data_IF_606990014940
#
_entry.id   IF_606990014940
#
_cell.length_a   1.000
_cell.length_b   1.000
_cell.length_c   1.000
_cell.angle_alpha   90.00
_cell.angle_beta   90.00
_cell.angle_gamma   90.00
#
_symmetry.space_group_name_H-M   'P 1'
#
loop_
_entity.id
_entity.type
_entity.pdbx_description
1 polymer ?
#
# COMPACT_ATOMS: atom_id res chain seq x y z
N UNK A 1 -10.56 -41.69 4.15
CA UNK A 1 -9.65 -41.55 5.41
C UNK A 1 -8.74 -41.86 5.43
N UNK A 2 -7.28 -41.10 5.36
CA UNK A 2 -5.70 -41.86 5.49
C UNK A 2 -6.05 -41.97 7.53
N UNK A 3 -5.17 -43.35 7.47
CA UNK A 3 -5.02 -43.95 8.68
C UNK A 3 -3.53 -43.87 8.82
N UNK A 4 -2.99 -43.19 9.63
CA UNK A 4 -1.19 -42.74 9.48
C UNK A 4 -1.11 -43.58 11.34
N UNK A 5 -1.29 -44.31 11.69
CA UNK A 5 -1.49 -44.39 13.79
C UNK A 5 -1.73 -43.39 14.75
N UNK A 6 -2.40 -42.02 14.12
CA UNK A 6 -2.60 -41.11 14.75
C UNK A 6 -3.93 -40.88 15.20
N UNK A 7 -4.93 -40.56 15.71
CA UNK A 7 -5.81 -40.60 16.38
C UNK A 7 -6.35 -38.83 16.13
N UNK A 8 -5.41 -38.17 16.60
CA UNK A 8 -5.83 -36.61 16.37
C UNK A 8 -6.34 -36.31 15.23
N UNK A 9 -5.34 -36.70 14.69
CA UNK A 9 -5.25 -36.18 12.93
C UNK A 9 -6.42 -37.01 12.18
N UNK A 10 -6.46 -38.13 12.67
CA UNK A 10 -7.63 -38.57 12.29
C UNK A 10 -9.33 -38.40 12.39
N UNK A 11 -9.11 -37.94 13.86
CA UNK A 11 -10.67 -37.41 14.65
C UNK A 11 -10.77 -35.73 13.51
N UNK A 12 -9.71 -35.04 13.69
CA UNK A 12 -9.58 -33.77 12.90
C UNK A 12 -10.20 -33.86 11.92
N UNK A 13 -9.42 -34.82 10.87
CA UNK A 13 -10.03 -34.86 9.58
C UNK A 13 -11.86 -34.99 9.30
N UNK A 14 -12.16 -36.40 10.40
CA UNK A 14 -13.17 -36.66 10.39
C UNK A 14 -13.93 -34.91 10.89
N UNK A 15 -13.95 -34.46 11.82
CA UNK A 15 -14.45 -33.34 11.96
C UNK A 15 -14.77 -31.77 10.38
N UNK A 16 -13.66 -32.00 10.11
CA UNK A 16 -13.25 -31.37 9.08
C UNK A 16 -14.27 -31.71 7.27
N UNK A 17 -14.39 -32.70 7.45
CA UNK A 17 -15.26 -33.74 6.42
C UNK A 17 -16.36 -33.58 6.47
N UNK A 18 -17.16 -32.98 8.34
CA UNK A 18 -18.41 -32.86 8.51
C UNK A 18 -18.77 -31.61 8.36
N UNK A 19 -17.67 -30.69 8.47
CA UNK A 19 -17.72 -28.99 7.65
C UNK A 19 -17.69 -29.35 6.52
N UNK A 20 -16.74 -29.64 5.77
CA UNK A 20 -16.99 -29.84 3.87
C UNK A 20 -18.37 -30.62 3.46
N UNK A 21 -19.33 -31.18 4.79
CA UNK A 21 -20.71 -31.76 4.10
C UNK A 21 -21.95 -30.41 4.72
N UNK A 22 -21.64 -29.34 4.86
CA UNK A 22 -22.54 -28.42 5.04
C UNK A 22 -22.22 -27.35 3.93
N UNK A 23 -23.40 -26.83 4.17
CA UNK A 23 -22.76 -24.87 4.33
C UNK A 23 -22.53 -24.16 5.41
N UNK A 24 -21.73 -23.19 4.54
CA UNK A 24 -20.68 -22.50 5.88
C UNK A 24 -20.35 -21.03 4.82
N UNK A 25 -20.67 -20.02 6.22
CA UNK A 25 -20.27 -18.94 5.96
C UNK A 25 -19.11 -18.63 6.57
N UNK A 26 -17.91 -18.34 6.08
CA UNK A 26 -16.53 -18.37 6.94
C UNK A 26 -15.96 -19.62 7.19
N UNK A 27 -15.34 -19.05 8.66
CA UNK A 27 -14.62 -20.35 9.53
C UNK A 27 -15.74 -20.68 10.79
N UNK A 28 -15.53 -22.12 10.23
CA UNK A 28 -16.40 -22.95 11.16
C UNK A 28 -15.80 -23.45 12.05
N UNK A 29 -16.52 -23.37 13.40
CA UNK A 29 -15.65 -23.67 14.80
C UNK A 29 -16.65 -25.28 14.91
N UNK A 30 -16.03 -25.97 15.76
CA UNK A 30 -16.72 -26.77 16.58
C UNK A 30 -17.52 -26.07 18.05
N UNK A 31 -18.69 -26.34 17.85
CA UNK A 31 -19.56 -25.84 19.32
C UNK A 31 -19.44 -26.74 20.18
N UNK A 32 -20.53 -27.92 19.96
CA UNK A 32 -20.82 -29.17 20.74
C UNK A 32 -20.63 -30.14 19.73
N UNK A 33 -20.70 -31.13 20.30
CA UNK A 33 -20.28 -32.82 19.87
C UNK A 33 -21.09 -33.84 20.97
N UNK A 34 -22.64 -34.12 20.49
CA UNK A 34 -23.30 -34.82 21.41
C UNK A 34 -22.35 -36.38 22.48
N UNK A 35 -21.69 -37.06 21.47
CA UNK A 35 -20.63 -38.04 21.72
C UNK A 35 -20.05 -38.58 20.85
N UNK A 36 -18.77 -38.82 21.21
CA UNK A 36 -17.98 -39.54 20.52
C UNK A 36 -17.51 -40.98 20.72
N UNK A 37 -17.80 -42.11 19.95
CA UNK A 37 -17.52 -43.64 20.49
C UNK A 37 -16.44 -43.96 19.88
N UNK A 38 -15.40 -44.37 19.82
CA UNK A 38 -14.13 -45.22 19.85
C UNK A 38 -13.94 -46.41 19.94
N UNK A 39 -13.97 -47.72 19.22
CA UNK A 39 -14.17 -49.27 19.78
C UNK A 39 -12.50 -49.19 18.67
N UNK A 40 -11.69 -49.27 19.19
CA UNK A 40 -10.12 -49.70 19.18
C UNK A 40 -10.08 -50.83 18.03
N UNK A 41 -11.21 -51.96 18.84
CA UNK A 41 -10.78 -53.49 18.22
C UNK A 41 -11.72 -53.68 16.95
N UNK A 42 -12.58 -52.93 16.63
CA UNK A 42 -13.32 -52.82 15.47
C UNK A 42 -12.53 -51.53 14.63
N UNK A 43 -11.68 -50.56 14.62
CA UNK A 43 -10.77 -50.13 14.09
C UNK A 43 -9.77 -50.61 13.29
N UNK A 44 -9.51 -51.62 14.17
CA UNK A 44 -8.20 -52.50 14.16
C UNK A 44 -8.77 -53.60 12.36
N UNK A 45 -9.26 -53.89 12.79
CA UNK A 45 -10.27 -55.11 12.01
C UNK A 45 -11.31 -54.50 10.73
N UNK A 46 -11.30 -52.90 10.34
CA UNK A 46 -11.71 -52.35 9.59
C UNK A 46 -10.76 -53.04 7.90
N UNK A 47 -11.90 -52.88 7.16
CA UNK A 47 -11.82 -52.70 5.96
C UNK A 47 -11.09 -51.87 5.23
N UNK A 48 -10.01 -51.43 4.94
CA UNK A 48 -8.52 -50.58 4.03
C UNK A 48 -8.65 -50.88 2.53
N UNK A 49 -9.24 -49.54 2.35
CA UNK A 49 -9.65 -49.20 0.45
C UNK A 49 -8.70 -48.81 0.26
N UNK A 50 -8.00 -48.88 -1.24
CA UNK A 50 -7.49 -48.05 -1.94
C UNK A 50 -7.88 -46.77 -2.67
N UNK A 51 -7.38 -45.80 -2.81
CA UNK A 51 -7.69 -44.51 -3.32
C UNK A 51 -6.16 -43.45 -3.35
N UNK A 52 -6.11 -43.01 -4.16
CA UNK A 52 -5.62 -42.40 -5.24
C UNK A 52 -3.73 -42.93 -4.72
N UNK A 53 -3.62 -44.29 -4.71
CA UNK A 53 -2.70 -45.02 -4.42
C UNK A 53 -2.36 -45.10 -2.59
N UNK A 54 -2.87 -44.56 -2.33
CA UNK A 54 -2.89 -44.42 -0.65
C UNK A 54 -4.07 -45.47 -0.08
N UNK A 55 -4.04 -46.04 1.09
CA UNK A 55 -4.65 -47.20 2.13
C UNK A 55 -5.56 -46.19 2.72
N UNK A 56 -6.90 -46.27 2.41
CA UNK A 56 -7.77 -45.06 3.15
C UNK A 56 -8.83 -45.92 4.53
N UNK A 57 -9.52 -45.85 4.71
CA UNK A 57 -10.68 -46.00 5.59
C UNK A 57 -12.11 -45.08 5.37
N UNK A 58 -12.75 -46.19 4.79
CA UNK A 58 -14.21 -45.42 4.21
C UNK A 58 -14.93 -44.40 5.53
N UNK A 59 -15.44 -43.14 4.63
CA UNK A 59 -16.23 -42.38 6.02
C UNK A 59 -17.22 -42.36 4.84
N UNK A 60 -18.65 -42.63 6.42
CA UNK A 60 -19.87 -42.28 5.85
C UNK A 60 -20.32 -41.55 6.85
N UNK A 61 -21.56 -40.16 6.33
CA UNK A 61 -22.40 -39.65 6.79
C UNK A 61 -23.77 -39.52 7.03
N UNK A 62 -24.17 -39.55 7.96
CA UNK A 62 -25.46 -39.78 7.48
C UNK A 62 -26.73 -38.62 8.51
N UNK A 63 -26.70 -37.89 7.49
CA UNK A 63 -27.26 -36.46 7.60
C UNK A 63 -29.11 -36.72 8.28
N UNK A 64 -29.82 -37.61 8.12
CA UNK A 64 -31.09 -37.55 8.97
C UNK A 64 -30.85 -38.29 9.98
N UNK A 65 -29.46 -38.67 10.59
CA UNK A 65 -29.70 -39.29 12.40
C UNK A 65 -28.32 -38.43 12.39
N UNK A 66 -27.99 -37.57 12.53
CA UNK A 66 -26.89 -36.41 13.19
C UNK A 66 -25.90 -37.64 13.43
N UNK A 67 -24.79 -38.37 12.48
CA UNK A 67 -24.23 -39.29 12.78
C UNK A 67 -23.05 -39.58 11.48
N UNK A 68 -21.91 -39.63 12.11
CA UNK A 68 -20.40 -39.70 11.55
C UNK A 68 -19.65 -41.03 11.82
N UNK A 69 -19.80 -41.51 10.63
CA UNK A 69 -18.86 -43.30 10.75
C UNK A 69 -17.48 -43.01 9.82
N UNK A 70 -16.90 -44.03 10.83
CA UNK A 70 -15.34 -44.18 9.77
C UNK A 70 -14.57 -45.09 10.55
N UNK A 71 -14.17 -46.01 10.49
CA UNK A 71 -13.60 -47.08 11.30
C UNK A 71 -14.55 -47.59 12.25
N UNK A 72 -13.58 -47.79 13.22
CA UNK A 72 -14.20 -47.72 14.90
C UNK A 72 -14.67 -46.74 15.33
N UNK A 73 -14.84 -45.75 14.99
CA UNK A 73 -15.42 -44.47 15.16
C UNK A 73 -16.41 -44.09 15.12
N UNK A 74 -17.42 -43.59 15.78
CA UNK A 74 -18.24 -42.59 15.70
C UNK A 74 -18.73 -41.34 16.58
N UNK A 75 -19.17 -40.85 15.69
CA UNK A 75 -19.02 -39.08 15.90
C UNK A 75 -20.69 -38.81 15.83
N UNK A 76 -21.27 -38.32 17.12
CA UNK A 76 -22.97 -38.18 16.81
C UNK A 76 -23.21 -36.45 17.74
N UNK A 77 -23.87 -35.98 16.79
CA UNK A 77 -25.30 -34.62 17.09
C UNK A 77 -23.96 -33.55 16.78
N UNK A 78 -23.27 -33.72 15.77
CA UNK A 78 -21.99 -32.74 16.11
C UNK A 78 -22.36 -31.27 15.65
N UNK A 79 -22.16 -29.81 16.34
CA UNK A 79 -22.67 -28.45 15.76
C UNK A 79 -21.52 -27.76 15.86
N UNK A 80 -21.67 -26.92 14.73
CA UNK A 80 -20.24 -26.03 14.45
C UNK A 80 -21.03 -24.76 14.66
N UNK A 81 -20.09 -23.83 14.92
CA UNK A 81 -20.74 -21.90 14.80
C UNK A 81 -19.79 -21.63 13.54
N UNK A 82 -20.09 -20.67 12.80
CA UNK A 82 -19.86 -20.15 11.70
C UNK A 82 -19.06 -18.94 12.11
N UNK A 83 -17.84 -18.38 12.25
CA UNK A 83 -17.55 -17.22 12.19
C UNK A 83 -17.32 -16.11 11.18
N UNK A 84 -17.70 -14.92 10.83
CA UNK A 84 -17.28 -14.52 9.90
C UNK A 84 -16.14 -14.18 9.70
N UNK A 85 -15.09 -14.48 8.71
CA UNK A 85 -13.83 -13.29 8.32
C UNK A 85 -14.48 -12.05 8.14
N UNK A 86 -13.97 -10.99 8.79
CA UNK A 86 -13.97 -10.12 8.27
C UNK A 86 -12.64 -9.64 7.57
N UNK A 87 -13.17 -8.81 6.14
CA UNK A 87 -12.66 -8.44 5.01
C UNK A 87 -11.50 -7.94 5.56
N UNK A 88 -9.73 -7.80 5.50
CA UNK A 88 -9.23 -6.64 5.51
C UNK A 88 -9.27 -5.50 4.49
N UNK A 89 -9.55 -4.51 5.46
CA UNK A 89 -9.59 -2.99 4.35
C UNK A 89 -8.42 -3.24 3.46
N UNK A 90 -8.51 -3.78 2.36
CA UNK A 90 -8.00 -3.54 1.04
C UNK A 90 -8.29 -2.15 0.73
N UNK A 91 -7.27 -1.16 0.71
CA UNK A 91 -7.08 -0.06 0.12
C UNK A 91 -6.48 -0.23 -1.65
N UNK A 92 -7.36 0.29 -2.54
CA UNK A 92 -6.97 0.30 -3.93
C UNK A 92 -6.53 1.75 -4.20
N UNK A 93 -4.79 1.34 -4.63
CA UNK A 93 -4.06 2.53 -4.93
C UNK A 93 -4.38 2.37 -6.79
N UNK A 94 -4.17 4.10 -7.16
CA UNK A 94 -3.79 4.06 -8.49
C UNK A 94 -2.46 4.53 -8.70
N UNK A 95 -1.99 4.19 -9.73
CA UNK A 95 -0.65 4.64 -9.78
C UNK A 95 -0.97 5.95 -11.07
N UNK A 96 -0.28 7.36 -10.80
CA UNK A 96 -0.80 8.55 -11.91
C UNK A 96 0.62 8.94 -11.81
N UNK A 97 0.41 9.98 -12.63
CA UNK A 97 1.55 10.99 -12.93
C UNK A 97 1.30 12.28 -11.98
N UNK A 98 2.12 13.03 -11.12
CA UNK A 98 1.59 14.29 -10.17
C UNK A 98 2.85 15.10 -10.83
N UNK A 99 2.64 16.38 -11.46
CA UNK A 99 3.60 17.13 -11.30
C UNK A 99 3.86 17.47 -9.68
N UNK A 100 5.15 17.90 -9.99
CA UNK A 100 5.75 18.87 -8.51
C UNK A 100 5.12 20.37 -8.11
N UNK A 101 4.04 20.66 -9.39
CA UNK A 101 3.70 21.82 -8.95
C UNK A 101 2.01 22.14 -9.87
N UNK A 102 1.18 20.92 -9.17
CA UNK A 102 -0.22 20.30 -9.92
C UNK A 102 -0.88 21.84 -10.37
N UNK A 103 -1.50 21.86 -11.38
CA UNK A 103 -2.86 23.24 -11.33
C UNK A 103 -4.00 22.32 -10.74
N UNK A 104 -4.72 23.38 -9.71
CA UNK A 104 -5.76 23.31 -8.83
C UNK A 104 -5.55 22.59 -7.42
N UNK A 105 -6.77 22.85 -6.51
CA UNK A 105 -6.56 22.65 -5.46
C UNK A 105 -6.44 21.17 -5.27
N UNK A 106 -5.98 20.50 -4.08
CA UNK A 106 -5.80 19.22 -3.87
C UNK A 106 -6.07 18.78 -2.54
N UNK A 107 -6.57 17.38 -2.27
CA UNK A 107 -6.73 17.10 -0.19
C UNK A 107 -5.06 17.05 0.46
N UNK A 108 -5.06 17.71 1.40
CA UNK A 108 -3.85 17.40 2.48
C UNK A 108 -3.69 16.32 2.38
N UNK A 109 -4.55 14.96 2.43
CA UNK A 109 -4.30 13.67 2.39
C UNK A 109 -3.57 13.47 1.07
N UNK A 110 -3.88 13.48 0.11
CA UNK A 110 -3.31 13.50 -1.54
C UNK A 110 -1.91 13.57 -0.87
N UNK A 111 -1.55 15.51 -1.10
CA UNK A 111 -0.24 16.06 -0.87
C UNK A 111 0.61 14.78 -0.30
N UNK A 112 0.14 14.90 1.30
CA UNK A 112 1.05 13.91 1.81
C UNK A 112 1.52 12.72 1.66
N UNK A 113 0.44 11.78 0.44
CA UNK A 113 0.91 10.49 -0.03
C UNK A 113 2.16 10.69 -0.86
N UNK A 114 1.83 11.54 -1.81
CA UNK A 114 2.95 12.13 -2.89
C UNK A 114 4.05 12.90 -1.91
N UNK A 115 4.28 13.23 -1.05
CA UNK A 115 5.62 13.86 -0.41
C UNK A 115 5.91 13.25 0.28
N UNK A 116 5.75 11.91 0.86
CA UNK A 116 5.99 11.00 1.71
C UNK A 116 7.08 9.92 0.86
N UNK A 117 5.95 9.65 -0.24
CA UNK A 117 6.37 9.06 -1.43
C UNK A 117 8.07 9.69 -1.95
N UNK A 118 7.65 10.95 -2.53
CA UNK A 118 9.08 11.64 -2.38
C UNK A 118 10.50 11.27 -2.00
N UNK A 119 9.74 11.68 -0.32
CA UNK A 119 11.14 11.40 0.59
C UNK A 119 11.32 9.98 0.54
N UNK A 120 10.63 9.09 0.34
CA UNK A 120 11.32 7.28 1.08
C UNK A 120 11.58 7.55 -0.44
N UNK A 121 11.61 7.88 -1.86
CA UNK A 121 12.21 7.72 -2.92
C UNK A 121 13.88 8.47 -2.67
N UNK A 122 14.04 9.54 -1.99
CA UNK A 122 15.62 9.94 -1.52
C UNK A 122 16.36 9.79 0.13
N UNK A 123 15.52 8.56 0.33
CA UNK A 123 15.84 8.69 2.28
C UNK A 123 16.97 7.02 1.76
N UNK A 124 17.63 6.42 2.60
CA UNK A 124 18.18 5.30 2.38
C UNK A 124 17.80 4.08 2.98
N UNK A 125 17.11 4.39 4.18
CA UNK A 125 16.67 2.74 4.36
C UNK A 125 15.35 2.64 4.58
N UNK A 126 14.92 2.57 3.46
CA UNK A 126 13.16 2.68 2.97
C UNK A 126 12.47 2.76 4.52
N UNK A 127 12.67 3.79 5.18
CA UNK A 127 12.47 4.29 6.71
C UNK A 127 12.40 5.43 6.60
N UNK A 128 11.18 6.37 7.35
CA UNK A 128 11.38 7.86 7.28
C UNK A 128 11.17 8.06 8.53
N UNK A 129 11.73 9.19 9.10
CA UNK A 129 11.84 9.57 10.42
C UNK A 129 11.04 10.64 10.23
N UNK A 130 9.71 10.71 10.74
CA UNK A 130 9.26 12.56 10.62
C UNK A 130 8.62 12.97 12.32
N UNK A 131 9.39 14.45 12.27
CA UNK A 131 9.48 14.86 13.44
C UNK A 131 8.13 16.19 12.82
N UNK A 132 7.19 15.63 13.83
CA UNK A 132 6.16 16.97 13.60
C UNK A 132 6.37 17.74 14.40
N UNK A 133 6.54 19.53 14.20
CA UNK A 133 6.72 20.38 15.12
C UNK A 133 5.81 21.09 14.95
N UNK A 134 5.06 21.15 16.47
CA UNK A 134 3.64 21.86 17.09
C UNK A 134 3.82 23.13 17.76
N UNK A 135 3.25 24.06 17.30
CA UNK A 135 2.65 25.67 18.30
C UNK A 135 1.50 24.89 19.01
N UNK A 136 2.00 26.04 20.01
CA UNK A 136 0.97 25.99 21.04
C UNK A 136 -0.39 26.27 20.83
N UNK A 137 -0.12 27.36 19.75
CA UNK A 137 -1.32 27.84 18.71
C UNK A 137 -2.07 26.74 17.97
N UNK A 138 -1.62 25.74 17.36
CA UNK A 138 -2.24 25.14 16.23
C UNK A 138 -2.74 23.57 17.26
N UNK A 139 -4.52 23.37 16.55
CA UNK A 139 -5.12 22.65 17.05
C UNK A 139 -5.07 21.07 16.23
N UNK A 140 -4.52 21.59 14.89
CA UNK A 140 -4.37 20.34 14.23
C UNK A 140 -3.22 19.71 13.84
N UNK A 141 -2.66 18.45 14.67
CA UNK A 141 -1.39 17.67 14.13
C UNK A 141 -2.00 16.66 13.29
N UNK A 142 -0.97 16.43 12.30
CA UNK A 142 -1.11 16.01 11.06
C UNK A 142 -0.95 14.20 12.02
N UNK A 143 -0.70 13.89 13.11
CA UNK A 143 -0.67 12.63 13.36
C UNK A 143 -1.37 11.61 13.00
N UNK A 144 -2.36 11.72 13.38
CA UNK A 144 -3.59 10.74 12.53
C UNK A 144 -3.52 10.47 10.82
N UNK A 145 -3.34 11.64 10.15
CA UNK A 145 -3.47 11.66 9.37
C UNK A 145 -1.92 10.26 8.51
N UNK A 146 -0.60 11.08 9.10
CA UNK A 146 0.39 10.30 9.01
C UNK A 146 0.04 8.59 9.41
N UNK A 147 -0.39 8.14 10.58
CA UNK A 147 -0.77 7.00 10.81
C UNK A 147 -1.10 6.51 9.70
N UNK A 148 -2.39 7.27 9.87
CA UNK A 148 -3.47 6.23 8.31
C UNK A 148 -2.67 6.15 7.29
N UNK A 149 -2.06 7.56 6.82
CA UNK A 149 -1.03 7.04 5.38
C UNK A 149 -0.09 6.12 5.47
N UNK A 150 0.90 5.70 6.81
CA UNK A 150 1.51 4.61 7.15
C UNK A 150 1.26 3.56 7.19
N UNK A 151 -0.26 3.20 7.62
CA UNK A 151 -0.91 1.89 7.43
C UNK A 151 -1.26 1.39 6.08
N UNK A 152 -1.48 2.46 5.20
CA UNK A 152 -2.33 2.53 3.78
C UNK A 152 -0.59 2.39 2.66
N UNK A 153 -0.06 2.72 3.01
CA UNK A 153 1.77 2.84 2.22
C UNK A 153 2.49 2.02 2.55
N UNK A 154 2.58 0.82 2.27
CA UNK A 154 3.35 -0.56 2.69
C UNK A 154 4.82 0.06 1.96
N UNK A 155 5.30 0.97 1.19
CA UNK A 155 5.85 0.49 0.30
C UNK A 155 7.37 0.52 1.13
N UNK A 156 7.25 1.66 2.32
CA UNK A 156 8.50 2.40 3.29
C UNK A 156 7.66 2.13 4.78
N UNK A 157 8.59 2.11 5.72
CA UNK A 157 8.40 2.26 7.09
C UNK A 157 8.45 3.90 7.46
N UNK A 158 7.29 4.39 8.24
CA UNK A 158 7.36 5.94 8.92
C UNK A 158 7.00 5.64 10.23
N UNK A 159 8.24 6.55 11.06
CA UNK A 159 8.26 6.32 12.53
C UNK A 159 7.59 8.17 12.23
N UNK A 160 6.57 8.25 13.65
CA UNK A 160 6.29 9.40 14.10
C UNK A 160 6.51 10.26 15.08
N UNK A 161 7.03 11.27 15.22
CA UNK A 161 7.34 11.65 16.22
C UNK A 161 7.14 13.10 16.66
N UNK A 162 6.20 13.42 17.98
CA UNK A 162 6.06 15.04 17.75
C UNK A 162 6.42 15.68 18.97
N UNK A 163 6.37 16.87 18.32
CA UNK A 163 7.56 17.64 19.73
C UNK A 163 7.03 19.67 19.56
N UNK A 164 7.12 20.22 20.90
CA UNK A 164 6.82 21.68 20.36
C UNK A 164 8.03 22.11 19.64
N UNK A 165 7.75 23.24 18.99
CA UNK A 165 8.88 23.78 17.98
C UNK A 165 9.86 24.66 19.61
N UNK A 166 9.15 24.91 20.95
CA UNK A 166 9.87 26.01 22.05
C UNK A 166 10.80 24.91 22.48
N UNK A 167 10.66 23.61 22.61
CA UNK A 167 11.71 22.40 23.21
C UNK A 167 12.81 22.27 22.15
N UNK A 168 12.54 22.50 21.03
CA UNK A 168 13.87 22.53 20.39
C UNK A 168 14.72 23.30 20.93
N UNK A 169 16.12 22.98 21.60
CA UNK A 169 17.02 23.80 21.98
C UNK A 169 18.09 24.43 21.04
N UNK A 170 18.71 22.58 21.29
CA UNK A 170 19.96 22.48 20.61
C UNK A 170 20.25 21.65 19.12
N UNK A 171 18.93 21.60 18.54
CA UNK A 171 18.74 20.90 17.30
C UNK A 171 19.04 19.15 17.03
N UNK A 172 19.82 18.81 18.54
CA UNK A 172 20.23 17.02 18.41
C UNK A 172 19.18 16.33 17.71
N UNK A 173 17.50 16.48 18.55
CA UNK A 173 16.58 15.58 18.11
C UNK A 173 16.01 15.71 16.85
N UNK A 174 16.46 17.00 15.98
CA UNK A 174 16.29 17.23 14.71
C UNK A 174 17.42 16.67 13.68
N UNK A 175 18.60 16.03 13.81
CA UNK A 175 19.66 16.11 13.60
C UNK A 175 19.71 14.68 13.18
N UNK A 176 18.85 13.70 13.62
CA UNK A 176 18.32 12.33 13.49
C UNK A 176 16.93 11.96 12.85
N UNK A 177 16.56 13.24 12.01
CA UNK A 177 15.45 12.72 11.32
C UNK A 177 15.23 13.49 9.62
N UNK A 178 14.01 12.12 9.31
CA UNK A 178 14.26 12.36 7.57
C UNK A 178 13.28 13.99 7.23
N UNK A 179 12.45 13.90 7.90
CA UNK A 179 11.09 15.13 7.67
C UNK A 179 11.08 15.63 9.05
N UNK A 180 10.93 17.40 8.61
CA UNK A 180 10.19 18.33 9.84
C UNK A 180 8.85 18.67 9.13
N UNK A 181 8.34 18.20 9.75
CA UNK A 181 6.66 18.57 9.89
C UNK A 181 5.75 19.42 10.43
N UNK A 182 4.94 20.06 9.79
CA UNK A 182 4.26 21.17 10.64
C UNK A 182 3.52 22.23 9.73
N UNK A 183 3.31 23.86 10.57
CA UNK A 183 2.41 24.86 9.78
C UNK A 183 3.62 26.09 9.83
N UNK A 184 3.54 27.08 9.00
CA UNK A 184 4.18 28.22 8.64
C UNK A 184 5.93 27.58 8.62
N UNK A 185 6.43 26.32 8.80
CA UNK A 185 7.81 26.51 9.12
C UNK A 185 8.58 27.06 8.17
N UNK A 186 8.85 27.29 6.93
CA UNK A 186 9.27 27.68 5.97
C UNK A 186 9.90 29.17 6.08
N UNK A 187 8.84 30.12 7.36
CA UNK A 187 9.24 31.06 7.79
C UNK A 187 10.11 31.36 8.59
N UNK A 188 9.94 30.33 9.28
CA UNK A 188 10.59 30.43 10.87
C UNK A 188 11.98 30.40 10.86
N UNK A 189 12.73 31.51 11.24
CA UNK A 189 14.03 31.48 11.91
C UNK A 189 15.03 30.36 12.39
N UNK A 190 13.86 29.68 13.24
CA UNK A 190 14.35 28.64 14.49
C UNK A 190 14.43 27.68 13.28
N UNK A 191 14.03 27.13 12.55
CA UNK A 191 13.82 25.89 11.66
C UNK A 191 14.81 26.10 10.73
N UNK A 192 14.93 27.32 9.90
CA UNK A 192 16.09 27.48 9.00
C UNK A 192 17.62 27.21 9.36
N UNK A 193 17.89 27.65 10.76
CA UNK A 193 19.30 27.47 11.51
C UNK A 193 18.91 26.23 12.12
N UNK A 194 17.98 24.98 12.16
CA UNK A 194 18.57 23.65 12.43
C UNK A 194 18.41 22.48 11.57
N UNK A 195 17.49 23.10 10.14
CA UNK A 195 17.38 22.42 9.44
C UNK A 195 18.93 22.02 8.75
N UNK A 196 19.35 21.29 8.15
CA UNK A 196 20.44 20.74 7.25
C UNK A 196 20.04 19.94 6.29
N UNK A 197 20.13 18.59 6.18
CA UNK A 197 19.85 17.62 5.15
C UNK A 197 18.45 17.00 4.89
N UNK A 198 17.70 17.61 5.99
CA UNK A 198 15.85 17.35 5.72
C UNK A 198 15.47 17.74 5.09
N UNK A 199 13.67 16.91 4.30
CA UNK A 199 13.14 17.82 3.87
C UNK A 199 12.09 18.15 5.12
N UNK A 200 11.66 19.11 4.44
CA UNK A 200 10.35 19.83 5.06
C UNK A 200 8.86 19.99 4.17
N UNK A 201 8.08 18.95 5.50
CA UNK A 201 6.63 19.46 4.98
C UNK A 201 5.95 20.67 5.68
N UNK A 202 5.39 21.52 5.01
CA UNK A 202 4.26 22.65 5.87
C UNK A 202 3.69 22.73 5.02
N UNK A 203 2.44 23.67 5.56
CA UNK A 203 1.05 24.38 5.39
C UNK A 203 1.39 25.96 5.52
N UNK A 204 1.59 26.38 4.58
CA UNK A 204 1.32 27.71 4.90
C UNK A 204 0.19 28.69 3.91
N UNK A 205 -0.23 29.58 5.21
CA UNK A 205 -1.44 30.28 5.43
C UNK A 205 -1.16 30.91 4.65
N UNK A 206 -0.26 31.92 4.62
CA UNK A 206 -0.22 33.08 3.34
C UNK A 206 0.99 32.78 2.07
N UNK A 207 0.11 33.54 0.90
CA UNK A 207 0.60 33.86 -0.63
C UNK A 207 2.32 34.42 0.13
N UNK A 208 2.51 34.09 0.90
CA UNK A 208 4.48 34.73 1.26
C UNK A 208 5.08 33.81 -0.20
N UNK A 209 4.83 34.64 -0.92
CA UNK A 209 5.88 34.56 -1.89
C UNK A 209 7.09 33.98 -1.89
N UNK A 210 7.84 33.35 -1.81
CA UNK A 210 9.15 32.16 -1.53
C UNK A 210 10.25 32.72 -1.97
N UNK A 211 10.28 34.13 -2.02
CA UNK A 211 11.14 34.60 -2.93
C UNK A 211 12.35 34.74 -1.61
N UNK A 212 13.52 34.95 -1.81
CA UNK A 212 14.92 34.46 -1.13
C UNK A 212 14.75 33.65 0.20
N UNK A 213 13.95 32.65 0.53
CA UNK A 213 14.26 31.73 1.55
C UNK A 213 15.44 31.19 1.19
N UNK A 214 16.11 30.23 2.07
CA UNK A 214 17.08 29.34 2.10
C UNK A 214 16.93 28.15 1.42
N UNK A 215 15.75 27.41 1.07
CA UNK A 215 15.11 26.45 0.89
C UNK A 215 14.90 26.05 -0.74
N UNK A 216 15.00 25.37 -1.09
CA UNK A 216 14.68 24.70 -2.75
C UNK A 216 13.24 24.03 -2.42
N UNK A 217 12.12 24.69 -2.98
CA UNK A 217 10.91 23.95 -3.23
C UNK A 217 11.15 23.00 -4.07
N UNK A 218 10.66 21.71 -3.61
CA UNK A 218 10.85 20.40 -4.31
C UNK A 218 9.12 19.99 -5.22
N UNK A 219 8.32 20.06 -4.74
CA UNK A 219 6.98 20.21 -4.79
C UNK A 219 6.48 20.92 -3.72
N UNK A 220 4.80 21.47 -4.66
CA UNK A 220 3.63 22.59 -3.81
C UNK A 220 2.64 21.84 -4.54
N UNK A 221 1.55 21.60 -3.25
CA UNK A 221 -0.17 21.51 -3.87
C UNK A 221 -0.33 22.68 -3.10
N UNK A 222 -1.82 23.19 -4.26
CA UNK A 222 -2.68 24.00 -3.44
C UNK A 222 -3.95 23.32 -2.40
N UNK A 223 -3.84 23.22 -1.34
CA UNK A 223 -5.02 23.15 -0.57
C UNK A 223 -6.06 23.83 0.26
N UNK A 224 -7.30 23.47 0.67
CA UNK A 224 -8.13 24.31 1.15
C UNK A 224 -7.94 25.00 2.52
N UNK A 225 -6.53 24.28 3.08
CA UNK A 225 -6.22 25.14 4.28
C UNK A 225 -5.22 25.93 3.89
N UNK A 226 -4.94 25.81 2.99
CA UNK A 226 -3.46 26.45 2.87
C UNK A 226 -2.63 25.79 1.67
N UNK A 227 -1.10 26.74 1.39
CA UNK A 227 -0.31 25.97 0.33
C UNK A 227 0.40 25.06 1.35
N UNK A 228 0.14 23.66 0.95
CA UNK A 228 1.17 22.67 0.88
C UNK A 228 2.51 22.42 0.32
N UNK A 229 3.37 22.53 1.18
CA UNK A 229 5.10 22.57 0.52
C UNK A 229 5.93 21.72 0.97
N UNK A 230 6.50 21.09 -0.15
CA UNK A 230 7.78 19.68 0.36
C UNK A 230 9.22 21.09 -0.18
N UNK A 231 9.86 21.36 1.05
CA UNK A 231 11.27 21.73 0.50
C UNK A 231 12.45 21.15 1.20
N UNK A 232 13.54 21.58 0.71
CA UNK A 232 14.64 21.25 1.16
C UNK A 232 16.03 22.27 1.29
N UNK A 233 16.72 21.94 1.97
CA UNK A 233 17.79 22.58 2.56
C UNK A 233 19.24 22.85 0.65
N UNK A 234 19.18 23.18 -0.16
CA UNK A 234 20.68 23.18 -0.74
C UNK A 234 21.37 22.62 0.04
N UNK A 235 22.15 21.35 -0.07
CA UNK A 235 23.33 20.64 0.04
C UNK A 235 24.63 21.85 0.11
N UNK A 236 25.13 22.03 1.17
CA UNK A 236 26.33 23.01 1.11
C UNK A 236 27.50 22.46 0.50
N UNK A 237 27.62 21.09 0.58
CA UNK A 237 28.80 20.60 -0.14
C UNK A 237 28.86 20.51 -1.89
N UNK A 238 29.96 20.97 -2.63
CA UNK A 238 30.19 21.18 -3.99
C UNK A 238 29.31 20.73 -4.77
N UNK A 239 27.93 21.66 -5.27
CA UNK A 239 27.33 21.44 -6.80
C UNK A 239 28.08 20.31 -7.56
N UNK A 240 27.84 19.61 -7.87
CA UNK A 240 28.83 18.98 -8.85
C UNK A 240 29.41 19.93 -10.04
N UNK A 241 30.44 20.12 -10.29
CA UNK A 241 30.88 21.10 -11.55
C UNK A 241 30.50 20.46 -12.54
N UNK A 242 30.77 18.98 -13.02
CA UNK A 242 30.09 19.04 -13.97
C UNK A 242 28.77 17.68 -14.20
N UNK A 243 27.75 17.90 -15.17
CA UNK A 243 27.01 16.49 -15.62
C UNK A 243 27.42 15.62 -16.43
N UNK A 244 27.65 14.05 -16.35
CA UNK A 244 27.55 13.30 -17.74
C UNK A 244 26.25 12.71 -17.72
N UNK A 245 25.76 13.13 -19.08
CA UNK A 245 24.58 12.33 -19.32
C UNK A 245 24.92 10.45 -20.31
N UNK A 246 23.97 9.76 -19.85
CA UNK A 246 23.96 8.88 -20.22
C UNK A 246 22.39 8.15 -20.90
N UNK A 247 22.60 7.90 -21.88
CA UNK A 247 21.38 7.20 -22.57
C UNK A 247 21.35 6.24 -22.24
N UNK A 248 20.03 4.97 -21.80
CA UNK A 248 20.18 3.69 -21.50
C UNK A 248 19.70 2.92 -22.40
N UNK A 249 20.72 1.92 -22.63
CA UNK A 249 20.60 0.86 -23.32
C UNK A 249 19.91 0.43 -23.66
N UNK A 250 18.69 -0.16 -24.80
CA UNK A 250 17.53 -0.75 -24.53
C UNK A 250 17.78 -2.28 -24.52
N UNK A 251 19.05 -3.32 -24.79
CA UNK A 251 19.70 -3.89 -25.12
C UNK A 251 20.81 -5.08 -24.53
N UNK A 252 21.55 -3.96 -23.28
CA UNK A 252 22.40 -4.37 -22.62
C UNK A 252 22.00 -4.47 -21.23
N UNK A 253 22.66 -5.79 -20.45
CA UNK A 253 22.56 -5.88 -18.86
C UNK A 253 22.97 -4.48 -18.82
N UNK A 254 21.60 -4.05 -17.95
CA UNK A 254 21.87 -2.59 -17.64
C UNK A 254 22.41 -2.45 -16.47
N UNK A 255 22.35 -3.66 -15.16
CA UNK A 255 23.55 -3.74 -13.98
C UNK A 255 24.86 -3.48 -14.38
N UNK A 256 25.66 -4.01 -15.63
CA UNK A 256 27.13 -4.52 -15.72
C UNK A 256 27.11 -3.15 -15.79
N UNK A 257 26.50 -2.32 -17.18
CA UNK A 257 26.94 -1.16 -18.16
C UNK A 257 26.93 -0.53 -17.10
N UNK A 258 26.13 0.56 -15.84
CA UNK A 258 25.63 1.32 -15.05
C UNK A 258 26.44 0.79 -14.03
N UNK A 259 27.11 -0.17 -13.35
CA UNK A 259 28.38 -0.15 -12.21
C UNK A 259 29.75 0.31 -13.09
N UNK A 260 29.75 -0.16 -14.36
CA UNK A 260 30.79 0.18 -14.52
C UNK A 260 31.14 1.88 -15.50
N UNK A 261 29.95 2.50 -15.61
CA UNK A 261 29.56 3.97 -15.73
C UNK A 261 30.00 4.67 -14.51
N UNK A 262 29.38 4.11 -13.54
CA UNK A 262 29.67 4.33 -11.77
C UNK A 262 30.70 4.55 -11.42
N UNK A 263 31.84 2.88 -11.77
CA UNK A 263 33.38 3.21 -10.85
C UNK A 263 34.37 4.29 -11.65
N UNK A 264 33.59 4.65 -12.66
CA UNK A 264 34.51 5.78 -13.49
C UNK A 264 34.36 6.88 -13.83
N UNK A 265 33.54 7.17 -12.61
CA UNK A 265 32.79 8.81 -12.15
C UNK A 265 33.79 9.34 -11.17
N UNK A 266 34.57 10.74 -11.71
CA UNK A 266 34.89 11.17 -10.94
C UNK A 266 34.11 11.78 -9.58
N UNK A 267 34.52 11.84 -8.47
CA UNK A 267 34.29 12.56 -7.16
C UNK A 267 32.91 13.84 -6.92
N UNK A 268 33.46 14.64 -8.14
CA UNK A 268 32.99 16.03 -8.11
C UNK A 268 31.50 15.52 -9.45
N UNK A 269 31.58 14.73 -10.45
CA UNK A 269 30.94 14.13 -11.59
C UNK A 269 29.24 13.94 -11.05
N UNK A 270 28.31 14.33 -11.41
CA UNK A 270 27.13 13.62 -11.47
C UNK A 270 26.31 13.21 -12.81
N UNK A 271 26.16 12.21 -12.41
CA UNK A 271 25.81 10.78 -13.04
C UNK A 271 24.16 11.40 -13.68
N UNK A 272 23.68 11.71 -15.45
CA UNK A 272 22.33 11.79 -15.65
C UNK A 272 21.83 10.57 -16.47
N UNK A 273 20.96 9.79 -16.16
CA UNK A 273 20.44 8.65 -16.77
C UNK A 273 19.25 9.54 -17.23
N UNK A 274 19.13 9.01 -18.75
CA UNK A 274 18.39 9.52 -19.38
C UNK A 274 17.35 8.23 -20.22
N UNK A 275 16.08 8.49 -20.06
CA UNK A 275 15.35 7.24 -20.02
C UNK A 275 14.21 7.40 -21.18
N UNK A 276 13.38 7.00 -22.31
CA UNK A 276 12.33 7.70 -22.99
C UNK A 276 10.77 6.73 -22.03
N UNK A 277 11.46 5.34 -21.54
CA UNK A 277 10.40 4.35 -20.85
C UNK A 277 10.15 4.96 -19.85
N UNK A 278 8.51 4.69 -19.18
CA UNK A 278 8.75 3.98 -17.65
C UNK A 278 9.53 3.49 -16.56
N UNK A 279 9.85 4.03 -15.26
CA UNK A 279 10.83 3.69 -14.63
C UNK A 279 10.44 2.28 -14.09
N UNK A 280 11.42 1.23 -14.62
CA UNK A 280 11.35 -0.37 -14.11
C UNK A 280 11.32 -0.21 -12.61
N UNK A 281 10.66 -0.92 -11.22
CA UNK A 281 10.83 -0.83 -10.40
C UNK A 281 11.85 -1.44 -9.64
N UNK A 282 13.40 -2.14 -10.23
CA UNK A 282 14.72 -2.51 -10.41
C UNK A 282 15.36 -1.62 -10.45
N UNK A 283 15.39 -0.43 -11.58
CA UNK A 283 15.77 0.71 -12.08
C UNK A 283 15.71 1.51 -10.93
N UNK A 284 14.80 1.69 -10.41
CA UNK A 284 14.31 2.82 -9.01
C UNK A 284 15.09 2.18 -8.21
N UNK A 285 15.05 1.21 -7.80
CA UNK A 285 15.92 0.65 -6.26
C UNK A 285 17.12 0.36 -6.52
N UNK A 286 17.65 0.35 -7.78
CA UNK A 286 19.39 0.42 -7.95
C UNK A 286 19.66 1.91 -7.70
N UNK A 287 18.61 2.66 -8.48
CA UNK A 287 19.90 4.01 -8.12
C UNK A 287 19.81 4.29 -6.51
N UNK A 288 18.31 4.10 -6.11
CA UNK A 288 18.81 3.94 -4.62
C UNK A 288 19.65 3.60 -3.68
N UNK A 289 20.06 2.46 -4.37
CA UNK A 289 21.01 1.69 -3.42
C UNK A 289 22.50 2.31 -4.12
N UNK A 290 22.70 2.92 -5.30
CA UNK A 290 23.72 3.84 -5.46
C UNK A 290 23.97 4.98 -4.50
N UNK A 291 22.93 5.76 -4.75
CA UNK A 291 22.67 6.75 -4.20
C UNK A 291 23.02 6.22 -2.51
N UNK A 292 22.99 5.58 -1.73
CA UNK A 292 23.37 5.30 -0.69
C UNK A 292 24.61 4.69 -0.39
N UNK A 293 25.43 4.23 -1.36
CA UNK A 293 26.86 4.09 -1.42
C UNK A 293 27.68 4.96 -1.48
N UNK A 294 27.30 6.62 -2.09
CA UNK A 294 28.17 7.70 -2.46
C UNK A 294 27.66 8.75 -1.43
N UNK A 295 28.64 9.15 -0.52
CA UNK A 295 28.49 10.58 0.06
C UNK A 295 27.86 11.37 -0.60
N UNK A 296 28.26 11.98 -1.74
CA UNK A 296 27.44 12.81 -2.55
C UNK A 296 26.04 13.17 -3.44
N UNK A 297 25.42 11.67 -3.28
CA UNK A 297 23.64 11.84 -3.88
C UNK A 297 24.06 12.25 -5.36
N UNK A 298 24.93 12.30 -6.13
CA UNK A 298 25.36 12.75 -7.59
C UNK A 298 24.58 12.10 -8.83
N UNK A 299 23.61 10.60 -8.88
CA UNK A 299 22.74 10.16 -9.40
C UNK A 299 21.32 10.50 -9.60
N UNK A 300 21.01 10.82 -10.84
CA UNK A 300 19.63 11.39 -11.09
C UNK A 300 19.13 10.45 -12.40
N UNK A 301 17.99 10.29 -12.53
CA UNK A 301 17.03 9.01 -13.49
C UNK A 301 16.38 10.23 -13.72
N UNK A 302 16.32 10.62 -15.41
CA UNK A 302 15.33 11.79 -16.09
C UNK A 302 14.75 10.32 -17.09
N UNK A 303 13.26 11.00 -16.89
CA UNK A 303 12.60 10.25 -18.01
C UNK A 303 12.04 11.11 -18.77
N UNK A 304 12.36 11.64 -20.23
CA UNK A 304 11.93 12.18 -20.86
C UNK A 304 11.54 11.78 -22.43
N UNK A 305 10.26 11.90 -23.39
CA UNK A 305 10.41 11.59 -24.68
C UNK A 305 11.54 12.42 -25.43
N UNK A 306 12.03 11.27 -26.17
CA UNK A 306 13.43 11.98 -27.14
C UNK A 306 12.87 13.53 -27.71
N UNK A 307 11.58 13.62 -27.67
CA UNK A 307 11.57 15.42 -28.72
C UNK A 307 11.68 16.12 -27.05
N UNK A 308 12.98 17.02 -27.69
CA UNK A 308 13.96 17.74 -26.47
C UNK A 308 12.82 19.22 -26.80
N UNK A 309 12.02 18.82 -25.11
CA UNK A 309 11.84 20.44 -25.27
C UNK A 309 13.01 21.23 -24.71
N UNK A 310 13.28 21.92 -25.73
CA UNK A 310 14.17 22.79 -25.09
C UNK A 310 13.97 23.83 -24.36
N UNK A 311 13.01 24.16 -23.63
CA UNK A 311 12.52 24.72 -22.49
C UNK A 311 12.22 24.31 -21.29
N UNK A 312 12.96 22.94 -20.67
CA UNK A 312 12.08 22.45 -19.45
C UNK A 312 13.07 22.41 -18.31
N UNK A 313 13.81 24.01 -17.95
CA UNK A 313 14.40 24.12 -16.95
C UNK A 313 14.83 23.35 -16.37
N UNK A 314 15.75 22.29 -16.93
CA UNK A 314 16.38 21.33 -16.79
C UNK A 314 17.73 21.88 -15.24
N UNK A 315 18.27 22.80 -15.11
CA UNK A 315 19.28 23.19 -14.06
C UNK A 315 18.39 23.56 -12.71
N UNK A 316 17.18 24.05 -12.60
CA UNK A 316 16.46 23.91 -11.94
C UNK A 316 15.57 22.70 -10.91
N UNK A 317 15.17 22.09 -11.88
CA UNK A 317 15.17 20.57 -11.46
C UNK A 317 16.06 19.69 -11.13
N UNK A 318 17.59 19.80 -11.57
CA UNK A 318 18.73 19.13 -11.05
C UNK A 318 18.89 20.05 -9.53
N UNK A 319 18.76 21.13 -9.52
CA UNK A 319 18.87 21.64 -8.16
C UNK A 319 18.62 20.61 -6.77
N UNK A 320 16.77 20.29 -6.95
CA UNK A 320 15.87 19.78 -6.27
C UNK A 320 16.64 18.46 -5.27
N UNK A 321 18.06 17.92 -6.56
CA UNK A 321 18.59 16.63 -6.55
C UNK A 321 17.52 15.46 -6.00
N UNK A 322 16.82 14.86 -6.81
CA UNK A 322 15.65 14.03 -6.45
C UNK A 322 16.41 12.64 -7.36
N UNK A 323 16.44 11.66 -6.82
CA UNK A 323 17.01 10.09 -7.25
C UNK A 323 15.80 10.22 -8.55
N UNK A 324 14.35 10.13 -9.01
CA UNK A 324 13.56 10.13 -9.86
C UNK A 324 12.70 11.22 -10.92
N UNK A 325 13.27 11.95 -11.83
CA UNK A 325 12.78 12.68 -12.49
C UNK A 325 11.81 12.31 -13.90
N UNK A 326 10.37 12.47 -14.04
CA UNK A 326 9.93 12.61 -14.98
C UNK A 326 9.64 13.75 -15.70
N UNK A 327 9.67 14.23 -16.79
CA UNK A 327 9.65 15.77 -17.69
C UNK A 327 8.33 14.86 -18.81
N UNK A 328 6.63 15.41 -18.37
CA UNK A 328 5.87 15.49 -19.09
C UNK A 328 4.58 16.20 -19.36
N UNK A 329 4.05 16.58 -20.32
CA UNK A 329 2.99 17.27 -20.72
C UNK A 329 3.89 18.67 -20.26
N UNK A 330 4.71 19.11 -20.60
CA UNK A 330 5.45 20.81 -20.03
C UNK A 330 5.55 20.54 -18.58
N UNK A 331 5.84 19.87 -17.73
CA UNK A 331 5.69 19.91 -15.93
C UNK A 331 6.71 18.79 -15.80
N UNK A 332 7.73 19.18 -14.88
CA UNK A 332 8.53 17.98 -14.00
C UNK A 332 7.65 17.27 -13.00
N UNK A 333 7.68 15.95 -12.84
CA UNK A 333 6.72 15.47 -11.46
C UNK A 333 7.44 13.73 -11.52
N UNK A 334 6.71 12.66 -10.64
CA UNK A 334 6.87 11.52 -11.29
C UNK A 334 5.35 10.69 -10.90
N UNK A 335 5.71 9.25 -10.89
CA UNK A 335 4.24 8.82 -10.60
C UNK A 335 4.23 8.16 -9.56
N UNK A 336 2.99 8.49 -9.23
CA UNK A 336 3.07 7.81 -7.69
C UNK A 336 1.56 7.47 -7.63
N UNK A 337 1.89 6.34 -5.72
CA UNK A 337 0.68 5.74 -5.52
C UNK A 337 -0.74 6.72 -4.75
N UNK A 338 -1.65 7.04 -5.07
CA UNK A 338 -2.66 7.69 -4.49
C UNK A 338 -3.33 6.83 -4.13
N UNK A 339 -4.15 6.60 -3.39
CA UNK A 339 -5.70 6.09 -2.74
C UNK A 339 -6.73 6.49 -3.92
N UNK A 340 -7.52 5.53 -4.31
CA UNK A 340 -8.91 5.29 -5.29
C UNK A 340 -9.64 6.01 -3.85
N UNK A 341 -9.87 7.27 -4.18
CA UNK A 341 -11.49 7.70 -3.69
C UNK A 341 -12.81 6.47 -4.27
N UNK A 342 -12.97 6.12 -3.35
CA UNK A 342 -14.47 5.75 -3.92
C UNK A 342 -15.62 6.69 -4.01
N UNK A 343 -15.61 6.95 -5.42
CA UNK A 343 -16.53 8.31 -5.28
C UNK A 343 -18.20 7.42 -5.12
N UNK A 344 -19.13 8.14 -4.31
CA UNK A 344 -20.17 7.65 -3.88
C UNK A 344 -20.88 7.44 -5.30
N UNK A 345 -21.06 6.00 -5.42
CA UNK A 345 -21.29 6.16 -7.46
C UNK A 345 -23.11 6.02 -6.62
N UNK A 346 -23.57 7.00 -7.76
CA UNK A 346 -24.86 7.23 -7.91
C UNK A 346 -25.22 5.81 -8.26
N UNK A 347 -25.90 5.03 -7.66
CA UNK A 347 -26.62 4.04 -8.14
C UNK A 347 -28.00 3.71 -8.34
N UNK A 348 -29.07 3.39 -9.46
CA UNK A 348 -30.29 3.56 -9.24
C UNK A 348 -30.87 2.45 -8.46
N UNK A 349 -30.08 1.57 -8.46
CA UNK A 349 -30.87 0.06 -7.63
C UNK A 349 -29.56 -0.55 -6.57
N UNK A 350 -30.15 0.08 -5.26
CA UNK A 350 -29.72 -0.61 -4.03
C UNK A 350 -29.94 -1.11 -3.21
N UNK A 351 -29.52 -2.10 -2.53
CA UNK A 351 -29.72 -3.06 -1.25
C UNK A 351 -29.10 -2.69 0.03
N UNK A 352 -30.14 -2.09 0.98
CA UNK A 352 -29.34 -2.58 2.25
C UNK A 352 -28.06 -3.31 2.37
N UNK A 353 -27.11 -3.62 2.72
CA UNK A 353 -26.64 -5.21 3.47
C UNK A 353 -25.30 -5.18 4.22
N UNK A 354 -25.00 -5.66 5.05
CA UNK A 354 -24.07 -5.45 5.79
C UNK A 354 -23.13 -6.49 5.19
N UNK A 355 -21.60 -5.81 5.12
CA UNK A 355 -20.33 -6.34 4.95
C UNK A 355 -19.67 -7.01 6.14
N UNK A 356 -20.29 -6.95 7.34
CA UNK A 356 -19.65 -7.55 8.35
C UNK A 356 -21.25 -8.04 9.58
N UNK A 357 -21.47 -9.28 9.33
CA UNK A 357 -22.41 -9.35 9.96
C UNK A 357 -22.06 -9.28 11.29
N UNK A 358 -23.52 -9.04 12.33
CA UNK A 358 -23.68 -8.24 13.65
C UNK A 358 -22.96 -7.28 14.01
N UNK A 359 -22.36 -6.07 12.84
CA UNK A 359 -22.44 -5.02 13.17
C UNK A 359 -22.98 -3.87 12.55
N UNK A 360 -23.76 -3.17 13.35
CA UNK A 360 -24.87 -2.48 12.58
C UNK A 360 -24.21 -0.97 11.88
N UNK A 361 -23.04 -0.95 12.26
CA UNK A 361 -22.10 0.20 11.93
C UNK A 361 -21.93 -0.11 10.70
N UNK A 362 -21.63 -0.95 10.35
CA UNK A 362 -21.42 -1.92 8.87
C UNK A 362 -22.44 -1.96 7.74
N UNK A 363 -23.72 -1.48 8.23
CA UNK A 363 -24.30 -1.51 7.33
C UNK A 363 -24.23 -0.39 5.97
N UNK A 364 -24.05 -0.94 5.03
CA UNK A 364 -23.67 0.29 4.04
C UNK A 364 -24.66 -0.53 2.46
N UNK A 365 -25.38 0.55 1.61
CA UNK A 365 -25.85 0.64 0.54
C UNK A 365 -24.72 -0.02 -0.82
N UNK A 366 -25.30 -0.94 -1.16
CA UNK A 366 -24.65 -1.87 -2.42
C UNK A 366 -25.25 -2.07 -3.35
N UNK A 367 -24.84 -1.78 -4.53
CA UNK A 367 -25.30 -1.90 -5.56
C UNK A 367 -26.03 -3.52 -6.36
N UNK A 368 -27.21 -3.26 -6.98
CA UNK A 368 -27.84 -4.30 -7.26
C UNK A 368 -27.52 -4.53 -8.89
N UNK A 369 -26.43 -5.46 -9.16
CA UNK A 369 -27.05 -5.77 -10.58
C UNK A 369 -27.83 -6.09 -11.13
N UNK A 370 -28.76 -6.15 -12.17
CA UNK A 370 -29.58 -6.27 -12.79
C UNK A 370 -29.67 -8.16 -13.13
N UNK A 371 -30.63 -9.06 -12.34
CA UNK A 371 -30.21 -10.15 -13.12
C UNK A 371 -30.25 -10.25 -14.09
N UNK A 372 -29.35 -11.30 -14.61
CA UNK A 372 -29.22 -11.48 -16.91
C UNK A 372 -30.32 -12.44 -16.70
N UNK A 373 -31.45 -12.45 -15.81
CA UNK A 373 -33.07 -12.94 -16.55
C UNK A 373 -33.95 -12.13 -16.39
N UNK A 374 -34.07 -11.56 -17.17
CA UNK A 374 -35.64 -10.20 -17.56
C UNK A 374 -35.75 -11.05 -19.02
N UNK A 375 -35.34 -12.05 -19.29
CA UNK A 375 -36.23 -12.14 -20.42
C UNK A 375 -37.10 -13.51 -20.02
N UNK A 376 -38.27 -13.03 -19.67
CA UNK A 376 -39.66 -13.63 -19.74
C UNK A 376 -39.70 -14.96 -20.15
N UNK A 377 -39.10 -15.99 -19.23
CA UNK A 377 -39.83 -17.41 -19.69
C UNK A 377 -41.52 -17.42 -19.30
N UNK A 378 -42.46 -17.36 -20.12
CA UNK A 378 -43.67 -17.50 -19.85
C UNK A 378 -43.68 -19.29 -19.86
N UNK A 379 -44.09 -19.24 -18.26
CA UNK A 379 -44.67 -20.60 -17.80
C UNK A 379 -46.42 -20.77 -18.15
N UNK A 380 -46.56 -21.52 -19.19
CA UNK A 380 -48.08 -21.66 -19.49
C UNK A 380 -48.44 -22.90 -18.57
N UNK A 381 -49.49 -22.98 -17.88
CA UNK A 381 -49.98 -23.67 -17.38
C UNK A 381 -51.04 -24.09 -17.85
N UNK A 382 -50.99 -25.63 -18.88
CA UNK A 382 -52.09 -26.23 -19.18
C UNK A 382 -52.79 -26.62 -18.53
N UNK A 383 -54.05 -26.57 -18.36
CA UNK A 383 -55.13 -27.11 -17.46
C UNK A 383 -55.59 -28.11 -18.30
N UNK A 384 -55.68 -29.60 -18.16
CA UNK A 384 -56.49 -30.61 -18.11
C UNK A 384 -57.63 -31.12 -17.33
N UNK A 385 -58.77 -30.46 -18.69
CA UNK A 385 -60.14 -30.60 -18.16
C UNK A 385 -60.20 -32.47 -18.50
N UNK A 386 -60.43 -33.14 -17.44
CA UNK A 386 -61.07 -34.22 -17.67
C UNK A 386 -62.50 -34.55 -17.76
N UNK A 387 -62.67 -34.87 -19.04
CA UNK A 387 -63.58 -35.00 -19.57
C UNK A 387 -64.52 -36.67 -18.73
N UNK A 388 -65.13 -36.26 -18.18
CA UNK A 388 -66.23 -37.25 -17.63
C UNK A 388 -66.70 -38.78 -18.23
#
# INVERSE_FOLDING_TARGET
MIWNRNWVTFLDSLLQLNILGRTHNGISKLKYMRSILIDTRSHESVKLVKADGQTCIEAQIYSLQDVTRCGGVSLQGIKFDDISQFPRSTITMKREFIAHKPIGSFGVKTGIYVFLQIVAENCLDRHVDVIELVDDHNEQTFGNLLETVAKELTTFSLDHKYTAIENVVDGSTIKHCDVLMGNNLLSGKKVQQLAHKQFIISIEKSDTTIINLPYIEVSAMETPIGRLVLARLPTPEGAPEHNFFVSIPKDVALELFLERTMHNLLPMQRLILIDDAAPSGELVALIRKWRSEQETNNLNLIIMNNQMEIDCNLHEQLRKNLAVNMYKNGCWGSEYYIPLNDNDMICQQVRLGSTVPGDLEALTWMEISEPISSKNVKVMFGHRELLT
#
